data_IF_289306313811
#
_entry.id   IF_289306313811
#
_cell.length_a   1.000
_cell.length_b   1.000
_cell.length_c   1.000
_cell.angle_alpha   90.00
_cell.angle_beta   90.00
_cell.angle_gamma   90.00
#
_symmetry.space_group_name_H-M   'P 1'
#
loop_
_entity.id
_entity.type
_entity.pdbx_description
1 polymer ?
#
# COMPACT_ATOMS: atom_id res chain seq x y z
N UNK A 1 26.13 10.87 6.36
CA UNK A 1 25.84 11.09 5.11
C UNK A 1 26.12 10.01 4.33
N UNK A 2 25.53 8.67 4.41
CA UNK A 2 25.66 7.78 3.85
C UNK A 2 25.30 8.03 2.31
N UNK A 3 26.34 7.66 1.23
CA UNK A 3 26.01 8.34 0.21
C UNK A 3 25.04 7.21 -0.61
N UNK A 4 24.24 7.67 -1.40
CA UNK A 4 23.40 6.17 -2.55
C UNK A 4 24.65 5.26 -3.42
N UNK A 5 25.71 6.21 -3.55
CA UNK A 5 26.53 5.51 -4.45
C UNK A 5 27.58 4.44 -3.84
N UNK A 6 27.17 4.59 -2.34
CA UNK A 6 28.12 3.17 -1.12
C UNK A 6 26.99 1.68 -1.27
N UNK A 7 25.82 2.07 -1.39
CA UNK A 7 24.62 0.87 -1.61
C UNK A 7 24.82 -0.13 -3.00
N UNK A 8 25.80 0.19 -4.13
CA UNK A 8 26.12 0.19 -5.30
C UNK A 8 27.66 -1.09 -5.32
N UNK A 9 27.90 -1.08 -4.26
CA UNK A 9 29.39 -0.85 -4.45
C UNK A 9 29.95 -2.70 -3.65
N UNK A 10 29.13 -3.06 -2.98
CA UNK A 10 29.19 -4.52 -2.33
C UNK A 10 27.62 -5.37 -1.90
N UNK A 11 27.06 -5.78 -2.91
CA UNK A 11 26.54 -7.44 -3.41
C UNK A 11 26.04 -7.97 -4.72
N UNK A 12 26.81 -7.86 -5.33
CA UNK A 12 26.10 -8.44 -6.75
C UNK A 12 25.18 -9.90 -6.55
N UNK A 13 24.00 -9.28 -5.68
CA UNK A 13 22.95 -10.71 -5.71
C UNK A 13 21.77 -9.59 -6.02
N UNK A 14 21.74 -8.73 -7.71
CA UNK A 14 20.42 -8.12 -8.05
C UNK A 14 19.92 -9.42 -8.06
N UNK A 15 18.65 -9.84 -7.07
CA UNK A 15 17.33 -10.67 -7.13
C UNK A 15 16.81 -9.86 -8.27
N UNK A 16 16.67 -9.56 -9.60
CA UNK A 16 15.99 -9.07 -10.85
C UNK A 16 14.56 -9.94 -11.14
N UNK A 17 13.55 -9.03 -10.18
CA UNK A 17 12.16 -9.73 -10.45
C UNK A 17 11.86 -9.61 -12.08
N UNK A 18 11.56 -10.67 -12.73
CA UNK A 18 10.80 -10.21 -13.95
C UNK A 18 9.04 -10.04 -13.66
N UNK A 19 8.96 -9.79 -15.10
CA UNK A 19 8.10 -9.34 -15.06
C UNK A 19 6.64 -10.55 -14.73
N UNK A 20 7.22 -11.68 -15.47
CA UNK A 20 6.57 -12.94 -15.37
C UNK A 20 6.83 -13.59 -14.13
N UNK A 21 7.95 -13.28 -13.21
CA UNK A 21 7.34 -13.78 -11.56
C UNK A 21 6.25 -12.99 -10.81
N UNK A 22 6.87 -11.81 -11.42
CA UNK A 22 5.59 -10.32 -11.07
C UNK A 22 3.83 -11.24 -11.34
N UNK A 23 3.87 -11.67 -12.55
CA UNK A 23 2.47 -11.99 -13.07
C UNK A 23 2.04 -13.50 -12.28
N UNK A 24 3.10 -14.22 -12.07
CA UNK A 24 2.73 -15.31 -11.09
C UNK A 24 1.62 -15.13 -9.96
N UNK A 25 2.44 -13.83 -8.98
CA UNK A 25 1.84 -13.42 -8.16
C UNK A 25 -0.02 -12.88 -8.12
N UNK A 26 -0.05 -12.35 -9.45
CA UNK A 26 -1.49 -11.68 -9.58
C UNK A 26 -2.44 -12.89 -9.95
N UNK A 27 -1.99 -14.08 -10.52
CA UNK A 27 -2.52 -15.67 -10.91
C UNK A 27 -2.43 -16.26 -9.79
N UNK A 28 -1.50 -16.19 -8.57
CA UNK A 28 -2.00 -16.62 -7.16
C UNK A 28 -2.90 -16.03 -6.35
N UNK A 29 -3.22 -14.20 -6.45
CA UNK A 29 -4.29 -14.23 -6.01
C UNK A 29 -5.46 -14.22 -6.76
N UNK A 30 -5.81 -14.32 -8.16
CA UNK A 30 -7.33 -14.46 -8.50
C UNK A 30 -7.35 -16.41 -8.55
N UNK A 31 -6.24 -17.12 -8.24
CA UNK A 31 -6.63 -18.61 -8.18
C UNK A 31 -7.11 -19.02 -6.54
N UNK A 32 -6.35 -18.20 -5.55
CA UNK A 32 -6.52 -18.63 -4.17
C UNK A 32 -7.72 -17.76 -3.67
N UNK A 33 -8.52 -16.62 -4.23
CA UNK A 33 -9.03 -15.24 -3.67
C UNK A 33 -8.98 -15.00 -2.48
N UNK A 34 -8.00 -14.57 -1.80
CA UNK A 34 -7.86 -14.25 -0.49
C UNK A 34 -8.58 -13.46 0.03
N UNK A 35 -9.04 -13.75 1.32
CA UNK A 35 -10.32 -12.76 2.30
C UNK A 35 -9.46 -11.61 2.66
N UNK A 36 -9.35 -10.48 2.42
CA UNK A 36 -8.67 -9.60 2.82
C UNK A 36 -9.55 -8.72 3.74
N UNK A 37 -9.28 -8.96 5.28
CA UNK A 37 -10.24 -7.72 5.97
C UNK A 37 -9.59 -6.30 5.85
N UNK A 38 -10.23 -5.39 5.69
CA UNK A 38 -9.85 -3.98 5.29
C UNK A 38 -10.70 -2.91 5.87
N UNK A 39 -10.28 -2.41 7.13
CA UNK A 39 -10.71 -1.63 8.07
C UNK A 39 -9.81 -0.17 7.80
N UNK A 40 -10.98 0.81 6.36
CA UNK A 40 -10.70 1.83 5.68
C UNK A 40 -11.43 3.01 5.40
N UNK A 41 -10.97 3.82 5.14
CA UNK A 41 -12.15 5.32 4.99
C UNK A 41 -13.20 4.92 4.76
N UNK A 42 -14.25 5.47 4.82
CA UNK A 42 -15.14 6.15 4.59
C UNK A 42 -15.77 6.38 2.87
N UNK A 43 -14.72 7.33 2.02
CA UNK A 43 -14.79 8.05 1.15
C UNK A 43 -14.32 6.65 -0.07
N UNK A 44 -13.72 5.61 0.28
CA UNK A 44 -13.28 4.77 -0.26
C UNK A 44 -13.42 3.36 -0.82
N UNK A 45 -14.48 3.22 0.87
CA UNK A 45 -15.22 1.77 1.00
C UNK A 45 -15.74 1.07 -0.18
N UNK A 46 -16.23 1.32 -0.45
CA UNK A 46 -17.18 0.78 -1.94
C UNK A 46 -16.05 0.40 -2.96
N UNK A 47 -14.96 1.63 -3.43
CA UNK A 47 -14.22 1.55 -4.71
C UNK A 47 -12.81 0.97 -4.08
N UNK A 48 -12.60 0.53 -2.93
CA UNK A 48 -11.58 -0.46 -2.46
C UNK A 48 -12.06 -1.87 -2.35
N UNK A 49 -13.63 -2.40 -2.13
CA UNK A 49 -14.27 -3.38 -2.13
C UNK A 49 -13.92 -3.82 -3.78
N UNK A 50 -14.66 -3.36 -4.45
CA UNK A 50 -14.64 -3.04 -5.97
C UNK A 50 -13.81 -3.74 -6.65
N UNK A 51 -12.17 -2.71 -6.59
CA UNK A 51 -11.05 -3.05 -6.83
C UNK A 51 -10.74 -4.88 -6.39
N UNK A 52 -10.72 -5.08 -4.89
CA UNK A 52 -10.18 -6.52 -4.88
C UNK A 52 -11.14 -7.04 -4.99
N UNK A 53 -12.23 -7.37 -5.42
CA UNK A 53 -13.47 -8.50 -6.22
C UNK A 53 -12.84 -8.05 -7.54
N UNK A 54 -12.65 -7.32 -8.50
CA UNK A 54 -12.17 -6.93 -9.83
C UNK A 54 -10.56 -8.07 -9.80
N UNK A 55 -9.74 -8.08 -8.95
CA UNK A 55 -8.43 -8.30 -8.85
C UNK A 55 -9.09 -10.09 -8.35
N UNK A 56 -9.93 -10.22 -7.77
CA UNK A 56 -10.53 -11.98 -7.98
C UNK A 56 -9.55 -12.17 -6.18
N UNK A 57 -10.00 -10.97 -5.51
CA UNK A 57 -9.49 -11.09 -3.94
C UNK A 57 -11.22 -11.14 -3.32
N UNK A 58 -11.12 -11.62 -2.23
CA UNK A 58 -12.77 -11.49 -1.37
C UNK A 58 -12.37 -10.26 -0.35
N UNK A 59 -13.22 -9.40 -0.17
CA UNK A 59 -13.07 -7.99 0.81
C UNK A 59 -14.28 -8.56 1.79
N UNK A 60 -13.75 -8.38 2.91
CA UNK A 60 -14.30 -7.68 4.13
C UNK A 60 -13.94 -6.46 4.69
N UNK A 61 -15.21 -5.50 4.95
CA UNK A 61 -15.25 -4.37 5.38
C UNK A 61 -16.11 -4.01 6.58
N UNK A 62 -15.72 -5.02 7.70
CA UNK A 62 -16.16 -5.24 9.20
C UNK A 62 -15.23 -3.91 9.40
N UNK A 63 -15.79 -2.96 10.58
CA UNK A 63 -15.02 -2.35 11.15
C UNK A 63 -15.50 -2.03 12.34
N UNK A 64 -17.23 -2.87 12.97
CA UNK A 64 -17.47 -2.81 14.58
C UNK A 64 -16.24 -3.34 15.54
N UNK A 65 -16.17 -3.33 16.76
CA UNK A 65 -15.53 -3.56 17.65
C UNK A 65 -16.02 -4.59 18.21
N UNK A 66 -16.98 -5.25 18.12
CA UNK A 66 -17.84 -6.36 18.50
C UNK A 66 -17.51 -7.39 17.72
N UNK A 67 -16.92 -7.35 16.17
CA UNK A 67 -16.35 -8.39 15.18
C UNK A 67 -15.10 -8.42 14.01
N UNK A 68 -14.57 -7.55 14.62
CA UNK A 68 -12.95 -7.20 14.09
C UNK A 68 -11.93 -8.22 13.83
N UNK A 69 -12.31 -8.67 15.23
CA UNK A 69 -11.40 -9.78 15.91
C UNK A 69 -11.84 -11.24 15.33
N UNK A 70 -13.13 -11.63 15.18
CA UNK A 70 -13.33 -12.90 14.56
C UNK A 70 -13.11 -13.04 13.03
N UNK A 71 -13.26 -11.64 11.78
CA UNK A 71 -12.92 -10.93 11.14
C UNK A 71 -11.86 -11.55 10.73
N UNK A 72 -10.54 -10.85 11.29
CA UNK A 72 -9.17 -11.03 11.20
C UNK A 72 -9.18 -11.92 11.77
N UNK A 73 -9.77 -13.23 12.03
CA UNK A 73 -9.46 -14.58 12.75
C UNK A 73 -9.65 -15.79 11.54
N UNK A 74 -10.77 -15.25 10.70
CA UNK A 74 -10.70 -16.06 9.10
C UNK A 74 -9.90 -15.48 7.80
N UNK A 75 -9.52 -13.88 8.17
CA UNK A 75 -8.83 -13.42 7.36
C UNK A 75 -7.48 -13.93 6.54
N UNK A 76 -6.85 -14.10 5.49
CA UNK A 76 -5.50 -13.87 4.97
C UNK A 76 -4.71 -12.79 4.91
N UNK A 77 -5.49 -11.39 4.94
CA UNK A 77 -4.51 -10.24 5.42
C UNK A 77 -5.39 -9.46 6.00
N UNK A 78 -5.03 -8.37 6.75
CA UNK A 78 -5.34 -7.31 7.55
C UNK A 78 -4.86 -5.51 6.79
N UNK A 79 -5.92 -4.99 6.32
CA UNK A 79 -5.46 -3.62 5.95
C UNK A 79 -6.04 -2.59 6.63
N UNK A 80 -5.10 -1.13 7.23
CA UNK A 80 -5.85 -0.63 8.13
C UNK A 80 -5.42 0.88 6.97
N UNK A 81 -6.41 1.67 7.32
CA UNK A 81 -6.33 2.99 6.71
C UNK A 81 -7.08 4.06 7.46
N UNK A 82 -6.33 5.00 7.98
CA UNK A 82 -6.31 5.96 9.02
C UNK A 82 -6.99 7.32 7.84
N UNK A 83 -7.97 6.96 6.66
CA UNK A 83 -8.05 8.44 5.91
C UNK A 83 -9.16 9.04 6.51
N UNK A 84 -10.07 8.46 7.61
CA UNK A 84 -11.23 8.96 8.01
C UNK A 84 -11.22 8.72 9.49
N UNK A 85 -10.88 8.88 10.41
CA UNK A 85 -10.48 8.52 12.30
C UNK A 85 -11.57 8.57 12.75
N UNK A 86 -12.14 7.76 13.69
CA UNK A 86 -12.77 7.99 14.89
C UNK A 86 -12.14 7.65 15.79
N UNK A 87 -12.86 7.49 17.23
CA UNK A 87 -12.03 6.53 18.42
C UNK A 87 -12.49 5.29 17.96
N UNK A 88 -13.43 4.88 17.61
CA UNK A 88 -14.18 3.63 17.65
C UNK A 88 -13.72 2.62 16.53
N UNK A 89 -13.12 3.67 15.04
CA UNK A 89 -12.14 2.72 14.36
C UNK A 89 -10.71 2.77 14.42
N UNK A 90 -10.57 3.65 15.73
CA UNK A 90 -8.94 3.16 15.97
C UNK A 90 -8.79 1.65 16.93
N UNK A 91 -9.54 1.72 17.61
CA UNK A 91 -10.45 1.04 19.00
C UNK A 91 -10.04 -0.36 17.69
N UNK A 92 -11.13 -0.49 16.98
CA UNK A 92 -11.28 -1.70 16.01
C UNK A 92 -10.05 -1.97 15.49
N UNK A 93 -9.15 -0.82 14.71
CA UNK A 93 -8.22 -1.38 14.32
C UNK A 93 -6.99 -1.89 15.00
N UNK A 94 -6.89 -1.79 16.63
CA UNK A 94 -6.06 -2.36 17.77
C UNK A 94 -6.58 -3.81 17.89
N UNK A 95 -7.84 -4.18 17.75
CA UNK A 95 -8.47 -5.62 18.66
C UNK A 95 -8.07 -6.19 16.87
N UNK A 96 -8.16 -5.57 15.78
CA UNK A 96 -7.89 -6.44 14.79
C UNK A 96 -6.78 -7.12 14.32
N UNK A 97 -5.77 -5.74 14.38
CA UNK A 97 -4.64 -5.91 14.41
C UNK A 97 -3.54 -7.22 15.50
N UNK A 98 -4.27 -7.29 16.48
CA UNK A 98 -3.67 -7.68 17.52
C UNK A 98 -4.41 -9.57 17.05
N UNK A 99 -5.12 -9.54 17.02
CA UNK A 99 -5.70 -10.50 15.92
C UNK A 99 -4.95 -11.39 14.95
N UNK A 100 -4.38 -10.16 14.11
CA UNK A 100 -4.39 -10.72 13.05
C UNK A 100 -2.73 -11.29 13.36
N UNK A 101 -1.72 -10.74 14.06
CA UNK A 101 -0.37 -10.87 14.82
C UNK A 101 -0.43 -12.47 14.99
N UNK A 102 -1.73 -12.44 15.95
CA UNK A 102 -2.00 -13.80 16.85
C UNK A 102 -1.91 -15.17 15.73
N UNK A 103 -2.09 -14.39 14.72
CA UNK A 103 -2.38 -15.95 13.50
C UNK A 103 -1.36 -15.52 12.23
N UNK A 104 -0.44 -14.29 12.66
CA UNK A 104 0.56 -14.46 11.79
C UNK A 104 0.29 -14.01 10.27
N UNK A 105 -1.01 -12.92 9.95
CA UNK A 105 -1.23 -13.34 8.76
C UNK A 105 -0.84 -11.44 8.73
N UNK A 106 -0.24 -11.34 7.31
CA UNK A 106 -0.29 -9.80 6.72
C UNK A 106 -0.92 -8.62 7.05
N UNK A 107 -0.32 -8.25 7.76
CA UNK A 107 -1.20 -6.45 8.20
C UNK A 107 -0.30 -5.02 7.42
N UNK A 108 -1.18 -4.42 6.61
CA UNK A 108 -0.44 -3.55 5.68
C UNK A 108 -0.94 -2.20 6.44
N UNK A 109 -0.59 -1.05 6.68
CA UNK A 109 -0.79 0.31 7.24
C UNK A 109 -0.91 0.96 5.96
N UNK A 110 -1.97 1.74 5.37
CA UNK A 110 -2.11 2.99 4.73
C UNK A 110 -2.52 4.70 5.85
N UNK A 111 -1.25 5.28 5.70
CA UNK A 111 -1.27 6.45 6.97
C UNK A 111 -1.52 7.65 6.48
N UNK A 112 -2.63 7.44 5.86
CA UNK A 112 -3.10 8.74 5.08
C UNK A 112 -3.51 9.86 5.94
N UNK A 113 -2.92 11.01 5.41
CA UNK A 113 -2.50 12.46 5.79
C UNK A 113 -1.99 12.46 7.21
N UNK A 114 -0.90 11.70 7.85
CA UNK A 114 -0.04 11.23 8.58
C UNK A 114 1.20 12.60 8.80
N UNK A 115 1.23 12.95 9.80
CA UNK A 115 1.26 14.70 9.68
C UNK A 115 0.52 16.13 10.25
N UNK A 116 -0.80 15.34 9.38
CA UNK A 116 -1.60 16.52 9.55
C UNK A 116 -2.60 17.05 10.58
N UNK A 117 -2.00 16.17 11.83
CA UNK A 117 -3.14 16.61 13.15
C UNK A 117 -2.66 15.64 13.73
N UNK A 118 -2.36 16.29 15.33
CA UNK A 118 -2.01 15.18 16.54
C UNK A 118 -2.84 14.22 16.14
N UNK A 119 -3.90 14.06 16.34
CA UNK A 119 -4.60 13.10 16.56
C UNK A 119 -4.13 11.95 15.29
N UNK A 120 -3.82 12.19 14.38
CA UNK A 120 -3.41 11.04 13.09
C UNK A 120 -2.40 10.75 13.66
N UNK A 121 -1.09 11.34 14.01
CA UNK A 121 0.37 11.23 14.46
C UNK A 121 0.15 10.26 15.96
N UNK A 122 -0.76 10.59 16.57
CA UNK A 122 -1.24 9.47 17.88
C UNK A 122 -1.76 8.22 17.88
N UNK A 123 -2.77 7.69 16.97
CA UNK A 123 -3.62 7.05 16.11
C UNK A 123 -2.11 6.27 15.56
N UNK A 124 -1.26 6.64 14.86
CA UNK A 124 -0.34 5.70 14.07
C UNK A 124 0.58 5.10 15.20
N UNK A 125 1.21 6.16 16.36
CA UNK A 125 2.03 5.68 17.02
C UNK A 125 0.97 4.61 17.86
N UNK A 126 0.18 4.24 18.16
CA UNK A 126 -1.09 3.76 19.03
C UNK A 126 -0.66 1.84 17.88
N UNK A 127 -0.95 2.72 16.66
CA UNK A 127 -1.18 1.35 15.75
C UNK A 127 0.61 0.41 16.03
N UNK A 128 1.32 1.43 16.01
CA UNK A 128 2.76 0.72 15.31
C UNK A 128 3.27 0.37 16.89
N UNK A 129 2.96 1.20 17.87
CA UNK A 129 3.42 0.22 18.86
C UNK A 129 2.52 -0.77 19.37
N UNK A 130 1.04 -1.24 18.77
CA UNK A 130 0.45 -2.49 19.29
C UNK A 130 1.16 -3.51 18.71
N UNK A 131 2.22 -3.31 17.59
CA UNK A 131 2.27 -4.46 17.05
C UNK A 131 2.70 -3.99 15.61
N UNK A 132 3.96 -3.84 14.74
CA UNK A 132 4.47 -3.56 13.85
C UNK A 132 3.68 -3.77 12.82
N UNK A 133 3.21 -3.11 11.79
CA UNK A 133 2.13 -3.90 10.77
C UNK A 133 3.56 -3.95 10.00
N UNK A 134 3.66 -5.14 9.08
CA UNK A 134 4.93 -5.65 8.51
C UNK A 134 5.10 -4.95 6.84
N UNK A 135 4.11 -4.21 6.62
CA UNK A 135 4.18 -3.21 5.49
C UNK A 135 3.57 -1.85 5.75
N UNK A 136 4.33 -0.68 5.44
CA UNK A 136 3.73 0.49 5.31
C UNK A 136 3.52 1.64 3.44
N UNK A 137 2.16 1.66 3.87
CA UNK A 137 2.37 2.43 1.90
C UNK A 137 1.81 3.88 2.21
N UNK A 138 2.83 4.88 2.08
CA UNK A 138 2.32 5.94 2.18
C UNK A 138 2.67 6.97 0.87
N UNK A 139 2.21 8.28 0.86
CA UNK A 139 2.83 9.37 -0.12
C UNK A 139 4.20 9.72 0.45
N UNK A 140 5.43 10.40 -0.08
CA UNK A 140 6.69 10.80 0.47
C UNK A 140 6.25 11.63 1.59
N UNK A 141 5.57 13.02 2.03
CA UNK A 141 5.51 13.17 3.28
C UNK A 141 4.78 12.65 4.20
N UNK A 142 3.58 11.51 4.05
CA UNK A 142 2.90 10.64 5.32
C UNK A 142 4.49 10.02 5.18
N UNK A 143 5.41 8.91 5.03
CA UNK A 143 6.32 8.57 5.25
C UNK A 143 7.51 9.05 5.90
N UNK A 144 7.84 10.30 5.80
CA UNK A 144 8.54 11.35 6.45
C UNK A 144 8.04 11.53 7.81
N UNK A 145 6.49 11.55 7.62
CA UNK A 145 5.69 12.07 9.43
C UNK A 145 5.56 10.88 10.12
N UNK A 146 5.81 9.26 9.55
CA UNK A 146 5.77 8.37 10.18
C UNK A 146 7.19 7.84 11.04
N UNK A 147 7.84 8.27 10.15
CA UNK A 147 9.52 8.06 10.54
C UNK A 147 9.66 9.07 11.81
N UNK A 148 9.25 10.41 12.08
CA UNK A 148 9.07 11.53 12.97
C UNK A 148 10.34 12.27 12.86
N UNK A 149 10.10 12.92 11.11
CA UNK A 149 10.97 13.90 10.75
C UNK A 149 9.62 14.94 10.70
N UNK A 150 9.97 16.34 11.00
CA UNK A 150 8.96 17.15 10.67
C UNK A 150 9.69 17.81 9.46
N UNK A 151 7.75 17.33 8.86
CA UNK A 151 7.97 17.86 7.35
C UNK A 151 7.01 19.02 7.41
N UNK A 152 7.64 20.10 6.77
CA UNK A 152 7.55 21.71 6.68
C UNK A 152 6.60 21.79 5.27
N UNK A 153 5.81 21.31 4.99
CA UNK A 153 4.69 21.15 4.09
C UNK A 153 4.56 22.04 2.88
N UNK A 154 5.40 23.22 2.83
CA UNK A 154 5.57 24.29 1.44
C UNK A 154 7.14 24.19 1.17
N UNK A 155 7.55 24.16 0.09
CA UNK A 155 8.42 24.22 -0.55
C UNK A 155 9.84 23.83 -1.09
N UNK A 156 9.77 22.36 -0.42
CA UNK A 156 11.09 21.68 -0.74
C UNK A 156 10.90 21.16 -1.79
N UNK A 157 12.35 21.26 -2.83
CA UNK A 157 12.57 21.08 -4.09
C UNK A 157 12.24 19.48 -4.41
N UNK A 158 11.42 19.37 -5.28
CA UNK A 158 11.27 17.49 -5.07
C UNK A 158 12.26 16.73 -5.27
N UNK A 159 13.51 17.21 -5.53
CA UNK A 159 14.92 15.70 -5.77
C UNK A 159 15.05 15.98 -4.26
N UNK A 160 15.07 16.95 -3.42
CA UNK A 160 15.46 16.69 -1.81
C UNK A 160 14.64 16.20 -1.31
N UNK A 161 13.43 15.95 -1.66
CA UNK A 161 12.28 15.55 -0.48
C UNK A 161 11.98 14.30 -0.94
N UNK A 162 12.75 13.62 -1.98
CA UNK A 162 12.85 12.41 -2.71
C UNK A 162 14.28 11.88 -1.50
N UNK A 163 14.89 12.36 -1.99
CA UNK A 163 16.22 11.69 -0.52
C UNK A 163 15.75 11.45 0.58
N UNK A 164 15.16 12.25 0.80
CA UNK A 164 14.81 11.94 2.77
C UNK A 164 13.86 11.34 2.77
N UNK A 165 13.17 11.15 1.66
CA UNK A 165 11.90 10.45 2.21
C UNK A 165 12.67 8.51 1.64
N UNK A 166 13.40 8.77 1.04
CA UNK A 166 13.84 7.45 1.27
C UNK A 166 14.93 7.05 2.05
N UNK A 167 15.84 7.92 2.68
CA UNK A 167 15.88 7.37 4.02
C UNK A 167 15.31 7.42 5.14
N UNK A 168 14.22 7.89 4.85
CA UNK A 168 13.12 8.11 6.30
C UNK A 168 12.15 6.41 6.38
N UNK A 169 12.38 6.17 4.78
CA UNK A 169 11.49 5.13 3.95
C UNK A 169 12.24 3.53 4.74
N UNK A 170 13.84 3.73 4.60
CA UNK A 170 15.07 2.63 4.87
C UNK A 170 15.10 3.14 6.88
N UNK A 171 14.89 3.95 7.09
CA UNK A 171 14.71 4.36 8.93
C UNK A 171 13.52 3.32 9.19
N UNK A 172 12.27 3.93 8.66
CA UNK A 172 11.02 2.94 8.92
C UNK A 172 11.23 1.74 8.99
N UNK A 173 11.29 1.00 7.44
CA UNK A 173 11.70 -0.61 7.35
C UNK A 173 12.24 -1.13 8.56
N UNK A 174 13.59 -0.67 8.44
CA UNK A 174 14.42 -1.36 9.95
C UNK A 174 13.42 -0.92 11.07
N UNK A 175 12.69 -0.02 11.58
CA UNK A 175 12.08 0.13 13.03
C UNK A 175 10.92 -0.81 12.83
N UNK A 176 10.39 -1.29 11.75
CA UNK A 176 8.82 -2.18 11.98
C UNK A 176 9.68 -4.02 11.58
N UNK A 177 10.79 -3.54 11.21
CA UNK A 177 11.71 -5.32 10.53
C UNK A 177 10.64 -5.17 9.17
N UNK A 178 9.95 -4.58 8.50
CA UNK A 178 9.13 -4.94 7.20
C UNK A 178 9.49 -3.73 6.19
N UNK A 179 8.55 -3.73 5.71
CA UNK A 179 8.50 -2.85 3.86
C UNK A 179 8.06 -1.91 4.23
N UNK A 180 8.21 -0.74 3.42
CA UNK A 180 8.20 0.40 3.42
C UNK A 180 7.67 0.80 1.75
N UNK A 181 6.69 1.02 1.15
CA UNK A 181 6.57 1.47 -0.15
C UNK A 181 6.20 3.16 -0.02
N UNK A 182 7.36 3.98 -0.56
CA UNK A 182 6.66 5.57 -0.75
C UNK A 182 6.08 5.51 -2.28
N UNK A 183 4.92 5.73 -2.49
CA UNK A 183 4.40 6.34 -3.46
C UNK A 183 4.89 7.48 -4.25
N UNK A 184 4.76 7.60 -5.33
CA UNK A 184 4.79 9.11 -6.18
C UNK A 184 5.00 9.04 -7.35
N UNK A 185 5.33 9.72 -8.16
CA UNK A 185 6.04 9.94 -9.88
C UNK A 185 6.85 8.36 -10.17
N UNK A 186 7.93 8.28 -9.16
CA UNK A 186 8.10 7.09 -8.98
C UNK A 186 7.37 6.12 -7.81
N UNK A 187 7.58 5.01 -7.83
CA UNK A 187 7.35 4.30 -6.31
C UNK A 187 9.11 3.73 -6.08
N UNK A 188 8.92 3.70 -4.73
CA UNK A 188 9.76 2.87 -3.80
C UNK A 188 9.91 1.60 -3.07
N UNK A 189 10.16 1.07 -2.87
CA UNK A 189 9.66 -0.24 -1.95
C UNK A 189 10.85 -0.71 -1.53
N UNK A 190 11.12 -0.75 0.07
CA UNK A 190 12.31 -0.69 0.30
C UNK A 190 12.32 -1.95 1.87
N UNK A 191 12.76 -2.93 1.78
CA UNK A 191 12.53 -3.53 2.97
C UNK A 191 13.58 -2.76 4.00
N UNK A 192 14.03 -3.78 5.17
CA UNK A 192 14.60 -3.18 6.37
C UNK A 192 16.34 -4.44 6.33
N UNK A 193 16.04 -4.69 4.68
CA UNK A 193 17.97 -5.19 4.86
C UNK A 193 18.47 -3.82 3.60
N UNK A 194 17.41 -3.03 3.22
CA UNK A 194 17.55 -2.15 2.28
C UNK A 194 17.61 -2.39 0.48
N UNK A 195 17.18 -3.47 0.79
CA UNK A 195 16.53 -4.15 -0.66
C UNK A 195 15.36 -2.92 -1.67
N UNK A 196 15.86 -2.50 -2.62
CA UNK A 196 15.32 -1.42 -3.06
C UNK A 196 14.17 -1.87 -4.95
N UNK A 197 13.51 -1.74 -4.52
CA UNK A 197 12.46 -1.86 -6.11
C UNK A 197 12.16 -0.40 -6.31
N UNK A 198 12.33 -0.17 -7.73
CA UNK A 198 11.58 1.34 -8.41
C UNK A 198 10.35 1.25 -9.03
N UNK A 199 9.64 1.55 -9.20
CA UNK A 199 8.28 1.55 -10.52
C UNK A 199 8.22 2.92 -11.21
N UNK A 200 7.89 3.17 -12.01
CA UNK A 200 7.43 4.08 -12.99
C UNK A 200 6.39 4.09 -13.58
N UNK A 201 5.53 2.82 -13.14
CA UNK A 201 4.50 2.64 -13.92
C UNK A 201 3.05 3.54 -13.39
N UNK A 202 2.43 3.45 -14.14
CA UNK A 202 1.20 4.66 -13.89
C UNK A 202 0.58 5.85 -14.97
N UNK A 203 0.04 6.19 -14.26
CA UNK A 203 -0.78 7.54 -15.52
C UNK A 203 -0.96 8.79 -15.07
N UNK A 204 -1.21 10.06 -15.02
CA UNK A 204 -1.20 11.20 -14.09
C UNK A 204 -2.89 11.29 -13.87
N UNK A 205 -3.45 10.85 -14.62
CA UNK A 205 -4.89 10.75 -14.34
C UNK A 205 -5.28 10.14 -12.97
N UNK A 206 -4.46 8.67 -12.10
CA UNK A 206 -4.88 8.64 -11.02
C UNK A 206 -4.54 9.53 -10.21
N UNK A 207 -4.25 10.50 -10.40
CA UNK A 207 -4.27 11.61 -9.48
C UNK A 207 -5.16 12.36 -9.29
N UNK A 208 -6.62 11.98 -10.58
CA UNK A 208 -7.56 12.68 -10.30
C UNK A 208 -8.97 11.55 -9.83
N UNK A 209 -8.45 10.90 -9.45
CA UNK A 209 -9.59 9.48 -8.77
C UNK A 209 -9.83 9.17 -7.40
N UNK A 210 -9.92 9.59 -6.77
CA UNK A 210 -10.06 9.60 -5.33
C UNK A 210 -10.15 7.70 -4.83
N UNK A 211 -9.38 7.34 -4.12
CA UNK A 211 -9.29 5.76 -3.54
C UNK A 211 -8.41 4.99 -4.49
N UNK A 212 -7.49 5.66 -5.36
CA UNK A 212 -6.78 5.61 -6.12
C UNK A 212 -5.39 4.51 -5.28
N UNK A 213 -4.61 5.69 -4.65
CA UNK A 213 -3.67 4.97 -3.90
C UNK A 213 -4.61 4.40 -2.59
N UNK A 214 -5.43 4.52 -1.65
CA UNK A 214 -6.34 3.47 -0.64
C UNK A 214 -6.11 2.46 -1.61
N UNK A 215 -6.57 2.22 -2.47
CA UNK A 215 -6.93 0.91 -3.36
C UNK A 215 -5.51 0.05 -3.95
N UNK A 216 -4.46 0.90 -4.04
CA UNK A 216 -3.16 0.03 -3.90
C UNK A 216 -2.85 -0.72 -2.58
N UNK A 217 -2.79 -0.10 -1.63
CA UNK A 217 -2.90 -0.77 -0.15
C UNK A 217 -3.72 -1.61 -0.09
N UNK A 218 -5.09 -1.76 -0.41
CA UNK A 218 -5.99 -2.63 -0.45
C UNK A 218 -5.20 -4.17 -1.36
N UNK A 219 -4.67 -3.66 -2.72
CA UNK A 219 -4.13 -4.20 -3.63
C UNK A 219 -2.76 -5.29 -2.62
N UNK A 220 -2.17 -4.54 -2.53
CA UNK A 220 -0.88 -5.11 -0.96
C UNK A 220 -1.42 -6.19 -0.41
N UNK A 221 -2.51 -6.07 0.71
CA UNK A 221 -2.80 -6.78 1.28
C UNK A 221 -3.44 -8.09 0.57
N UNK A 222 -3.92 -8.25 -0.64
CA UNK A 222 -4.23 -9.29 -0.99
C UNK A 222 -3.14 -10.01 -2.14
N UNK A 223 -1.79 -9.55 -2.02
CA UNK A 223 -0.68 -9.74 -3.04
C UNK A 223 0.01 -10.68 -1.98
N UNK A 224 -0.11 -9.93 -0.35
CA UNK A 224 0.93 -10.43 0.57
C UNK A 224 -0.25 -11.75 1.42
N UNK A 225 -1.44 -11.96 1.45
CA UNK A 225 -2.16 -12.94 1.33
C UNK A 225 -1.74 -13.92 0.95
N UNK A 226 -0.76 -14.01 -0.51
CA UNK A 226 -0.63 -15.44 -1.34
C UNK A 226 1.12 -15.59 -1.30
N UNK A 227 1.94 -14.52 -0.93
CA UNK A 227 3.15 -14.17 -1.33
C UNK A 227 3.48 -13.46 0.28
N UNK A 228 4.27 -14.92 0.63
CA UNK A 228 5.23 -14.28 1.81
C UNK A 228 6.39 -13.71 2.01
N UNK A 229 7.19 -12.84 1.04
CA UNK A 229 8.11 -11.97 0.76
C UNK A 229 7.41 -10.98 0.57
N UNK A 230 7.12 -10.17 1.55
CA UNK A 230 6.43 -8.97 1.95
C UNK A 230 6.97 -7.20 0.83
N UNK A 231 8.59 -7.82 0.01
CA UNK A 231 8.90 -7.03 -0.34
C UNK A 231 8.83 -7.45 -1.61
N UNK A 232 8.40 -8.61 -2.34
CA UNK A 232 8.06 -9.38 -3.66
C UNK A 232 6.66 -8.87 -3.73
N UNK A 233 5.83 -8.63 -2.56
CA UNK A 233 4.07 -8.92 -3.00
C UNK A 233 4.00 -7.47 -3.11
N UNK A 234 4.63 -6.29 -1.59
CA UNK A 234 4.01 -5.28 -2.27
C UNK A 234 4.86 -4.72 -4.03
N UNK A 235 6.03 -5.15 -4.10
CA UNK A 235 6.57 -4.97 -5.64
C UNK A 235 5.69 -5.65 -6.83
N UNK A 236 4.95 -6.45 -6.33
CA UNK A 236 3.92 -7.06 -7.41
C UNK A 236 2.79 -6.48 -7.46
N UNK A 237 2.21 -5.74 -6.73
CA UNK A 237 1.01 -5.23 -6.39
C UNK A 237 1.18 -3.90 -6.77
N UNK A 238 2.02 -3.10 -6.79
CA UNK A 238 2.38 -1.99 -7.44
C UNK A 238 2.50 -1.43 -8.75
N UNK A 239 3.46 -2.72 -9.20
CA UNK A 239 3.79 -2.81 -10.51
C UNK A 239 2.17 -2.94 -11.39
N UNK A 240 1.28 -3.74 -10.88
CA UNK A 240 0.28 -4.71 -11.02
C UNK A 240 -0.74 -2.98 -11.47
N UNK A 241 -1.08 -2.39 -10.41
CA UNK A 241 -1.93 -1.13 -10.46
C UNK A 241 -1.49 -0.38 -11.41
N UNK A 242 -0.14 0.04 -11.37
CA UNK A 242 0.37 1.28 -12.11
C UNK A 242 0.16 0.86 -13.72
N UNK A 243 0.39 -0.77 -14.42
CA UNK A 243 0.01 -0.88 -15.76
C UNK A 243 -1.70 -0.97 -15.43
N UNK A 244 -2.27 -1.47 -14.67
CA UNK A 244 -3.93 -1.10 -14.96
C UNK A 244 -4.01 0.37 -14.91
N UNK A 245 -3.65 1.21 -14.10
CA UNK A 245 -3.41 2.81 -14.57
C UNK A 245 -3.14 3.37 -15.56
N UNK A 246 -2.22 2.73 -16.27
CA UNK A 246 -1.46 3.08 -17.57
C UNK A 246 -2.97 2.37 -18.84
N UNK A 247 -2.82 1.89 -18.92
CA UNK A 247 -4.14 1.03 -19.94
C UNK A 247 -5.36 1.75 -19.68
N UNK A 248 -5.60 1.52 -18.38
CA UNK A 248 -6.89 2.21 -18.50
C UNK A 248 -6.99 3.74 -18.78
N UNK A 249 -5.90 4.37 -18.76
CA UNK A 249 -5.98 5.73 -19.27
C UNK A 249 -6.00 6.02 -20.85
N UNK A 250 -4.87 4.62 -20.85
CA UNK A 250 -4.95 5.21 -22.67
C UNK A 250 -6.62 4.33 -23.29
N UNK A 251 -7.47 3.64 -22.31
CA UNK A 251 -8.47 3.14 -23.19
C UNK A 251 -9.64 4.06 -22.94
N UNK A 252 -9.55 4.71 -22.10
CA UNK A 252 -10.13 6.09 -21.44
C UNK A 252 -9.82 7.43 -22.54
N UNK A 253 -8.57 7.83 -22.82
CA UNK A 253 -8.25 8.87 -23.58
C UNK A 253 -8.72 8.60 -25.60
N UNK A 254 -8.69 7.36 -25.82
CA UNK A 254 -9.32 6.84 -27.10
C UNK A 254 -10.42 6.63 -27.45
N UNK A 255 -11.48 6.52 -26.09
CA UNK A 255 -12.64 7.10 -25.94
C UNK A 255 -12.97 8.78 -26.19
N UNK A 256 -12.53 9.35 -26.11
CA UNK A 256 -12.34 10.91 -25.87
C UNK A 256 -13.21 11.44 -24.61
N UNK A 257 -12.93 10.52 -23.74
CA UNK A 257 -13.59 10.73 -22.26
C UNK A 257 -12.95 11.21 -21.58
N UNK A 258 -13.46 11.80 -19.93
CA UNK A 258 -12.74 12.26 -18.87
C UNK A 258 -12.63 11.30 -17.97
N UNK A 259 -12.13 11.53 -16.66
CA UNK A 259 -11.90 10.84 -15.44
C UNK A 259 -13.16 9.71 -14.43
N UNK A 260 -14.05 10.12 -15.14
CA UNK A 260 -15.18 9.31 -14.53
C UNK A 260 -14.98 8.19 -15.53
N UNK A 261 -14.94 8.09 -16.55
CA UNK A 261 -14.89 7.29 -17.78
C UNK A 261 -13.60 6.48 -17.14
N UNK A 262 -12.40 6.90 -16.78
CA UNK A 262 -11.22 6.59 -15.73
C UNK A 262 -11.09 5.88 -14.70
N UNK A 263 -11.96 6.17 -13.89
CA UNK A 263 -12.36 5.61 -12.95
C UNK A 263 -13.26 4.28 -12.87
N UNK A 264 -14.27 4.62 -13.88
CA UNK A 264 -14.32 2.95 -14.33
C UNK A 264 -13.63 1.72 -14.84
N UNK A 265 -12.87 2.43 -15.77
CA UNK A 265 -11.98 1.75 -16.71
C UNK A 265 -11.14 1.05 -15.72
N UNK A 266 -10.54 1.47 -14.97
CA UNK A 266 -9.61 1.07 -13.73
C UNK A 266 -10.25 -0.30 -13.24
N UNK A 267 -11.48 -0.35 -12.73
CA UNK A 267 -11.79 -1.57 -12.36
C UNK A 267 -11.94 -2.63 -13.31
N UNK A 268 -12.59 -2.17 -14.73
CA UNK A 268 -12.61 -2.98 -15.94
C UNK A 268 -11.16 -3.70 -16.46
N UNK A 269 -10.32 -2.96 -16.48
CA UNK A 269 -8.70 -2.88 -16.44
C UNK A 269 -8.03 -4.14 -15.57
N UNK A 270 -8.67 -3.81 -14.35
CA UNK A 270 -8.16 -4.56 -12.58
C UNK A 270 -8.88 -6.10 -13.30
N UNK A 271 -9.80 -6.38 -13.79
CA UNK A 271 -10.65 -7.45 -14.42
C UNK A 271 -9.90 -8.49 -15.32
N UNK A 272 -10.16 -7.46 -16.37
CA UNK A 272 -9.43 -8.23 -17.99
C UNK A 272 -8.00 -8.20 -17.83
N UNK A 273 -7.47 -7.59 -17.25
CA UNK A 273 -5.83 -7.27 -17.87
C UNK A 273 -5.02 -8.64 -17.74
N UNK A 274 -4.60 -9.28 -18.73
CA UNK A 274 -3.81 -11.04 -19.02
C UNK A 274 -2.50 -10.63 -19.17
N UNK A 275 -1.34 -11.44 -19.35
CA UNK A 275 -0.31 -11.45 -19.33
C UNK A 275 -0.15 -11.16 -20.82
#
# INVERSE_FOLDING_TARGET
MTNLNQINSSTELQNHLTAQELWQDVLAVRAQAPLVHSITNWVVINFNANVLLAMGASPVMAHACEEVADMANIAQALVLNIGTLTADKVQAMLLAQKQAHSRAIPVVLDPVGAGATPYRNQALSEIIQSGPPGIIRGNGSEIMSVAGLSVTTKGVDSVMASDQSLDAALALAKRIEGVVCVSGETDYIIDAHGQVALLRNGDVWMTKVTGVGCSATALIGAFAAVQFDAWRATTAAMAYWGVVGEVAAEQTRALGAGVGTYATKLLDVTHNLDE
#
